data_IF_658763148879
#
_entry.id   IF_658763148879
#
_cell.length_a   1.000
_cell.length_b   1.000
_cell.length_c   1.000
_cell.angle_alpha   90.00
_cell.angle_beta   90.00
_cell.angle_gamma   90.00
#
_symmetry.space_group_name_H-M   'P 1'
#
loop_
_entity.id
_entity.type
_entity.pdbx_description
1 polymer ?
#
# COMPACT_ATOMS: atom_id res chain seq x y z
N UNK A 1 9.62 -8.70 -27.08
CA UNK A 1 9.50 -9.70 -27.89
C UNK A 1 10.41 -10.42 -26.73
N UNK A 2 11.29 -10.68 -26.27
CA UNK A 2 12.09 -11.31 -25.57
C UNK A 2 11.33 -12.43 -24.50
N UNK A 3 10.91 -11.07 -23.42
CA UNK A 3 9.93 -11.72 -22.33
C UNK A 3 8.55 -12.49 -22.52
N UNK A 4 8.03 -12.27 -24.27
CA UNK A 4 7.21 -13.03 -24.26
C UNK A 4 7.57 -14.58 -24.32
N UNK A 5 8.83 -14.58 -25.53
CA UNK A 5 9.45 -15.39 -25.62
C UNK A 5 9.85 -16.56 -24.11
N UNK A 6 10.19 -15.71 -23.53
CA UNK A 6 10.48 -16.57 -21.90
C UNK A 6 9.63 -16.94 -20.97
N UNK A 7 8.05 -16.89 -21.58
CA UNK A 7 7.20 -17.28 -21.15
C UNK A 7 6.61 -16.20 -19.80
N UNK A 8 7.21 -15.14 -19.72
CA UNK A 8 6.87 -14.39 -19.27
C UNK A 8 5.51 -13.20 -19.66
N UNK A 9 4.60 -13.14 -18.68
CA UNK A 9 3.51 -12.09 -19.24
C UNK A 9 3.72 -10.55 -19.51
N UNK A 10 3.35 -10.32 -21.11
CA UNK A 10 3.80 -8.84 -21.56
C UNK A 10 2.55 -8.27 -21.89
N UNK A 11 2.37 -7.20 -20.60
CA UNK A 11 0.95 -6.09 -20.38
C UNK A 11 1.58 -4.72 -21.00
N UNK A 12 0.67 -3.78 -21.47
CA UNK A 12 1.08 -2.60 -21.63
C UNK A 12 -0.48 -1.56 -21.54
N UNK A 13 -0.38 -0.41 -20.92
CA UNK A 13 -1.67 0.26 -20.87
C UNK A 13 -1.56 1.36 -21.90
N UNK A 14 -2.69 1.43 -22.57
CA UNK A 14 -3.39 2.60 -23.86
C UNK A 14 -4.03 3.33 -23.16
N UNK A 15 -3.73 4.67 -23.04
CA UNK A 15 -4.19 5.75 -22.47
C UNK A 15 -5.95 5.83 -22.45
N UNK A 16 -6.81 5.91 -22.28
CA UNK A 16 -8.85 5.95 -22.71
C UNK A 16 -9.05 4.63 -23.06
N UNK A 17 -8.23 3.81 -22.72
CA UNK A 17 -8.40 2.42 -23.83
C UNK A 17 -8.76 1.09 -22.21
N UNK A 18 -7.50 1.10 -21.30
CA UNK A 18 -6.99 0.57 -20.72
C UNK A 18 -6.04 -0.59 -20.80
N UNK A 19 -5.90 -1.58 -19.60
CA UNK A 19 -4.77 -2.37 -19.88
C UNK A 19 -4.86 -3.44 -21.03
N UNK A 20 -4.33 -4.18 -21.59
CA UNK A 20 -3.76 -5.18 -22.70
C UNK A 20 -2.91 -6.00 -22.35
N UNK A 21 -3.16 -7.69 -22.66
CA UNK A 21 -2.10 -8.27 -22.43
C UNK A 21 -1.65 -8.87 -23.54
N UNK A 22 -0.60 -9.48 -24.21
CA UNK A 22 -0.08 -9.78 -25.21
C UNK A 22 -0.81 -11.29 -25.30
N UNK A 23 -1.42 -11.94 -26.05
CA UNK A 23 -2.16 -13.15 -26.46
C UNK A 23 -1.45 -13.93 -27.06
N UNK A 24 -1.33 -13.48 -27.92
CA UNK A 24 -0.45 -14.34 -28.72
C UNK A 24 0.51 -13.75 -29.98
N UNK A 25 1.68 -13.76 -30.52
CA UNK A 25 2.49 -13.60 -31.39
C UNK A 25 2.30 -14.37 -32.70
N UNK A 26 1.73 -14.31 -33.94
CA UNK A 26 2.10 -14.93 -35.16
C UNK A 26 3.29 -14.03 -36.00
N UNK A 27 4.11 -14.81 -35.99
CA UNK A 27 5.51 -14.75 -37.05
C UNK A 27 5.27 -14.41 -38.33
N UNK A 28 4.50 -15.48 -38.66
CA UNK A 28 4.21 -16.05 -40.26
C UNK A 28 3.53 -15.18 -40.91
N UNK A 29 2.08 -14.43 -39.78
CA UNK A 29 1.14 -13.29 -40.52
C UNK A 29 2.10 -11.94 -40.04
N UNK A 30 3.21 -11.59 -39.21
CA UNK A 30 3.85 -10.82 -38.44
C UNK A 30 2.46 -10.03 -37.53
N UNK A 31 1.53 -10.60 -36.88
CA UNK A 31 0.52 -9.75 -36.30
C UNK A 31 1.00 -10.19 -34.78
N UNK A 32 0.67 -9.41 -33.88
CA UNK A 32 0.34 -9.23 -32.46
C UNK A 32 -0.79 -9.63 -32.10
N UNK A 33 -1.21 -9.86 -31.27
CA UNK A 33 -2.88 -10.21 -30.55
C UNK A 33 -2.47 -9.98 -29.03
N UNK A 34 -3.55 -9.17 -29.35
CA UNK A 34 -4.07 -8.30 -27.93
C UNK A 34 -5.24 -8.80 -26.83
N UNK A 35 -5.27 -9.05 -25.87
CA UNK A 35 -6.79 -9.86 -24.94
C UNK A 35 -6.45 -8.38 -24.15
N UNK A 36 -7.99 -7.45 -24.21
CA UNK A 36 -8.22 -6.89 -23.00
C UNK A 36 -8.06 -6.99 -21.79
N UNK A 37 -7.39 -6.78 -20.70
CA UNK A 37 -7.43 -7.04 -19.08
C UNK A 37 -8.26 -5.85 -18.45
N UNK A 38 -8.69 -6.30 -17.74
CA UNK A 38 -9.47 -5.79 -16.74
C UNK A 38 -8.94 -5.12 -15.49
N UNK A 39 -7.22 -6.29 -15.24
CA UNK A 39 -6.75 -6.41 -13.84
C UNK A 39 -5.34 -5.50 -14.66
N UNK A 40 -4.89 -4.80 -13.31
CA UNK A 40 -3.62 -4.14 -14.04
C UNK A 40 -2.99 -5.61 -13.37
N UNK A 41 -2.00 -6.06 -14.17
CA UNK A 41 -1.04 -6.71 -13.91
C UNK A 41 -0.95 -8.13 -12.44
N UNK A 42 -2.50 -8.49 -12.76
CA UNK A 42 -3.18 -9.40 -11.58
C UNK A 42 -3.25 -8.77 -10.49
N UNK A 43 -3.48 -7.19 -9.80
CA UNK A 43 -3.19 -6.54 -9.17
C UNK A 43 -4.86 -6.38 -9.31
N UNK A 44 -5.85 -6.06 -7.70
CA UNK A 44 -6.67 -6.16 -7.66
C UNK A 44 -7.08 -4.83 -6.89
N UNK A 45 -8.26 -3.58 -7.74
CA UNK A 45 -8.36 -2.13 -7.65
C UNK A 45 -8.62 -2.09 -6.44
N UNK A 46 -8.14 -2.24 -5.05
CA UNK A 46 -7.79 -2.61 -3.83
C UNK A 46 -6.70 -1.43 -3.07
N UNK A 47 -6.84 -0.51 -2.42
CA UNK A 47 -6.02 0.19 -1.26
C UNK A 47 -6.17 -0.85 -0.24
N UNK A 48 -4.94 -1.10 0.16
CA UNK A 48 -4.96 -2.15 1.39
C UNK A 48 -4.11 -0.87 2.40
N UNK A 49 -4.50 -0.77 3.94
CA UNK A 49 -4.52 0.28 4.83
C UNK A 49 -4.58 -1.03 6.15
N UNK A 50 -3.06 -1.20 6.47
CA UNK A 50 -2.61 -1.51 7.61
C UNK A 50 -2.63 -0.74 8.38
N UNK A 51 -3.84 -0.49 9.62
CA UNK A 51 -3.84 0.37 10.76
C UNK A 51 -2.88 0.23 12.15
N UNK A 52 -2.20 0.95 12.64
CA UNK A 52 -1.97 0.23 13.97
C UNK A 52 -3.53 1.39 15.62
N UNK A 53 -3.57 0.84 15.77
CA UNK A 53 -4.66 0.56 16.95
C UNK A 53 -4.35 1.35 18.22
N UNK A 54 -3.24 1.81 18.60
CA UNK A 54 -2.85 2.36 19.69
C UNK A 54 -2.89 3.63 19.78
N UNK A 55 -2.21 4.94 18.71
CA UNK A 55 -2.49 5.98 18.91
C UNK A 55 -4.39 6.26 17.40
N UNK A 56 -4.95 6.63 19.07
CA UNK A 56 -6.68 6.60 18.00
C UNK A 56 -6.91 7.38 17.27
N UNK A 57 -5.92 8.49 17.65
CA UNK A 57 -5.80 10.39 16.86
C UNK A 57 -5.81 9.73 15.27
N UNK A 58 -3.81 9.21 15.17
CA UNK A 58 -3.45 8.78 13.74
C UNK A 58 -4.54 7.55 12.93
N UNK A 59 -5.15 6.57 13.82
CA UNK A 59 -6.09 5.55 12.74
C UNK A 59 -7.39 6.38 13.17
N UNK A 60 -7.92 7.19 13.67
CA UNK A 60 -9.22 8.30 13.24
C UNK A 60 -8.82 9.26 11.84
N UNK A 61 -7.62 9.96 11.68
CA UNK A 61 -6.89 10.41 10.55
C UNK A 61 -7.06 10.16 9.61
N UNK A 62 -6.28 8.94 9.82
CA UNK A 62 -5.48 8.16 8.49
C UNK A 62 -7.16 7.96 7.73
N UNK A 63 -8.18 6.65 9.14
CA UNK A 63 -9.24 6.18 7.95
C UNK A 63 -9.69 7.16 7.38
N UNK A 64 -10.22 8.43 8.06
CA UNK A 64 -11.32 9.48 7.13
C UNK A 64 -10.81 9.39 6.14
N UNK A 65 -9.96 9.85 5.99
CA UNK A 65 -8.66 10.98 5.01
C UNK A 65 -8.82 9.56 3.84
N UNK A 66 -8.27 8.41 3.96
CA UNK A 66 -8.31 7.68 3.40
C UNK A 66 -9.69 7.02 2.16
N UNK A 67 -10.61 7.22 3.83
CA UNK A 67 -11.83 6.20 2.59
C UNK A 67 -12.56 7.81 1.98
N UNK A 68 -12.26 9.09 2.02
CA UNK A 68 -12.63 10.53 1.27
C UNK A 68 -11.53 10.01 -0.02
N UNK A 69 -10.62 10.30 0.10
CA UNK A 69 -9.43 10.44 -1.04
C UNK A 69 -10.41 8.77 -1.83
N UNK A 70 -10.43 7.69 -1.23
CA UNK A 70 -11.13 6.17 -2.05
C UNK A 70 -11.82 6.59 -3.20
N UNK A 71 -12.87 7.02 -2.12
CA UNK A 71 -14.44 7.41 -2.86
C UNK A 71 -14.53 8.46 -3.93
N UNK A 72 -13.44 9.72 -4.02
CA UNK A 72 -13.29 10.93 -4.83
C UNK A 72 -12.58 9.84 -6.15
N UNK A 73 -11.76 8.66 -5.90
CA UNK A 73 -11.10 8.07 -6.92
C UNK A 73 -11.75 7.66 -7.58
N UNK A 74 -12.85 6.25 -6.73
CA UNK A 74 -13.46 5.57 -7.66
C UNK A 74 -14.66 6.39 -8.14
N UNK A 75 -15.04 7.58 -8.10
CA UNK A 75 -16.24 8.29 -8.75
C UNK A 75 -15.54 8.67 -10.32
N UNK A 76 -14.09 9.32 -10.07
CA UNK A 76 -13.47 9.74 -10.84
C UNK A 76 -13.03 8.16 -12.26
N UNK A 77 -12.38 7.34 -11.60
CA UNK A 77 -12.01 6.08 -12.25
C UNK A 77 -13.14 5.24 -12.99
N UNK A 78 -12.24 4.84 -13.51
CA UNK A 78 -13.17 3.62 -14.47
C UNK A 78 -13.33 2.13 -13.78
N UNK A 79 -12.14 2.62 -13.03
CA UNK A 79 -11.92 0.77 -12.06
C UNK A 79 -12.24 1.40 -11.10
N UNK A 80 -13.27 0.59 -10.24
CA UNK A 80 -14.10 0.93 -9.43
C UNK A 80 -12.98 0.09 -7.87
N UNK A 81 -12.17 1.36 -7.54
CA UNK A 81 -11.63 1.40 -6.28
C UNK A 81 -12.11 1.22 -4.97
N UNK A 82 -11.62 0.25 -4.46
CA UNK A 82 -11.55 -0.34 -3.17
C UNK A 82 -10.92 -0.06 -1.82
N UNK A 83 -11.56 0.92 -0.53
CA UNK A 83 -10.58 0.61 0.54
C UNK A 83 -10.60 -0.87 1.70
N UNK A 84 -9.75 -1.34 1.83
CA UNK A 84 -9.53 -2.52 2.47
C UNK A 84 -9.06 -2.36 3.74
N UNK A 85 -9.19 -2.43 4.54
CA UNK A 85 -8.55 -2.67 6.17
C UNK A 85 -8.41 -3.51 6.78
N UNK A 86 -7.43 -4.20 7.01
CA UNK A 86 -6.63 -5.06 7.98
C UNK A 86 -7.47 -4.82 9.42
N UNK A 87 -8.48 -6.19 9.46
CA UNK A 87 -8.70 -6.85 10.82
C UNK A 87 -8.17 -6.34 12.06
N UNK A 88 -8.34 -5.85 13.38
CA UNK A 88 -7.67 -6.09 14.32
C UNK A 88 -8.42 -5.99 15.55
N UNK A 89 -8.18 -7.62 15.60
CA UNK A 89 -9.00 -8.20 16.98
C UNK A 89 -8.46 -8.35 18.05
N UNK A 90 -9.36 -7.35 19.14
CA UNK A 90 -8.75 -6.89 20.37
C UNK A 90 -8.83 -8.56 20.96
N UNK A 91 -7.51 -9.11 22.07
CA UNK A 91 -7.58 -9.77 23.34
C UNK A 91 -7.67 -11.02 22.77
N UNK A 92 -7.05 -11.38 21.53
CA UNK A 92 -6.51 -12.73 20.77
C UNK A 92 -5.31 -12.24 20.27
N UNK A 93 -3.95 -13.36 20.40
CA UNK A 93 -3.02 -13.13 19.56
C UNK A 93 -3.62 -12.60 17.46
N UNK A 94 -2.68 -11.98 17.44
CA UNK A 94 -2.96 -11.79 15.77
C UNK A 94 -1.84 -12.64 14.90
N UNK A 95 -3.10 -13.11 14.21
CA UNK A 95 -2.65 -13.95 13.37
C UNK A 95 -3.08 -13.65 11.58
N UNK A 96 -2.14 -12.95 10.86
CA UNK A 96 -1.92 -13.30 9.34
C UNK A 96 -2.04 -14.31 8.65
N UNK A 97 -3.34 -14.05 8.18
CA UNK A 97 -4.37 -15.02 7.57
C UNK A 97 -3.66 -15.43 6.07
N UNK A 98 -4.00 -16.93 5.27
CA UNK A 98 -3.75 -16.99 3.84
C UNK A 98 -4.80 -15.48 2.72
N UNK A 99 -5.39 -15.23 3.44
CA UNK A 99 -6.90 -14.18 2.77
C UNK A 99 -5.76 -13.03 2.92
N UNK A 100 -5.50 -12.37 3.87
CA UNK A 100 -4.85 -10.31 4.61
C UNK A 100 -3.32 -11.11 3.19
N UNK A 101 -2.65 -12.18 3.26
CA UNK A 101 -1.54 -12.02 2.89
C UNK A 101 -1.92 -12.05 1.21
N UNK A 102 -2.63 -12.82 0.86
CA UNK A 102 -3.28 -12.45 -0.97
C UNK A 102 -3.82 -11.04 -1.28
N UNK A 103 -4.03 -10.35 0.36
CA UNK A 103 -4.74 -8.88 -0.55
C UNK A 103 -4.11 -8.22 -0.40
N UNK A 104 -2.89 -7.99 0.73
CA UNK A 104 -1.57 -7.36 0.52
C UNK A 104 -0.61 -7.23 -0.57
N UNK A 105 -0.36 -8.51 -1.37
CA UNK A 105 0.01 -9.04 -2.40
C UNK A 105 -0.64 -8.92 -3.50
N UNK A 106 -2.25 -8.47 -3.60
CA UNK A 106 -2.61 -8.36 -4.64
C UNK A 106 -3.36 -6.68 -4.74
N UNK A 107 -3.17 -6.26 -3.76
CA UNK A 107 -3.45 -4.98 -3.69
C UNK A 107 -2.82 -3.78 -4.66
N UNK A 108 -3.42 -2.63 -5.45
CA UNK A 108 -2.48 -1.58 -5.64
C UNK A 108 -1.74 -1.34 -5.27
N UNK A 109 -2.02 -0.42 -4.13
CA UNK A 109 -0.96 0.30 -2.97
C UNK A 109 -1.97 -0.21 -1.71
N UNK A 110 -0.17 -0.55 -0.82
CA UNK A 110 -0.01 -0.78 0.74
C UNK A 110 0.37 0.16 1.17
N UNK A 111 -0.89 0.86 2.15
CA UNK A 111 -0.31 1.84 3.23
C UNK A 111 -0.48 1.57 5.01
N UNK A 112 0.71 1.55 4.59
CA UNK A 112 0.78 0.96 6.34
C UNK A 112 0.90 2.26 7.59
N UNK A 113 0.24 2.19 8.10
CA UNK A 113 0.19 3.12 9.54
C UNK A 113 1.77 3.24 10.79
N UNK A 114 2.52 3.41 10.24
CA UNK A 114 4.16 3.47 10.70
C UNK A 114 4.11 4.77 11.96
N UNK A 115 3.65 4.77 12.43
CA UNK A 115 3.01 6.34 13.92
C UNK A 115 3.27 4.63 14.63
N UNK A 116 4.55 5.84 15.71
CA UNK A 116 4.95 5.39 17.07
C UNK A 116 4.06 5.27 18.14
N UNK A 117 4.54 3.97 18.56
CA UNK A 117 3.15 3.91 19.71
C UNK A 117 3.85 4.05 21.18
N UNK A 118 4.81 3.68 21.47
CA UNK A 118 5.55 4.30 22.55
C UNK A 118 7.31 4.26 21.96
N UNK A 119 8.09 4.72 23.32
CA UNK A 119 9.50 4.79 23.20
C UNK A 119 9.96 3.81 24.34
N UNK A 120 11.37 3.53 23.63
CA UNK A 120 12.39 2.73 24.94
C UNK A 120 13.54 3.45 24.57
N UNK A 121 14.35 3.51 25.98
CA UNK A 121 15.36 4.35 26.52
C UNK A 121 16.51 2.65 26.51
N UNK A 122 17.08 2.66 25.79
CA UNK A 122 18.47 1.91 25.49
C UNK A 122 19.82 2.66 25.96
N UNK A 123 20.85 2.61 26.98
CA UNK A 123 21.78 3.17 27.73
C UNK A 123 21.39 4.48 26.96
N UNK A 124 22.29 5.63 26.31
CA UNK A 124 22.23 6.74 25.84
C UNK A 124 21.36 7.31 24.97
N UNK A 125 20.40 6.03 24.37
CA UNK A 125 19.45 6.30 23.19
C UNK A 125 18.15 5.71 23.32
N UNK A 126 17.22 6.49 23.00
CA UNK A 126 15.94 6.70 22.67
C UNK A 126 15.52 5.79 21.53
N UNK A 127 14.54 5.16 21.23
CA UNK A 127 13.99 4.03 20.10
C UNK A 127 12.50 4.23 20.39
N UNK A 128 12.53 4.69 18.90
CA UNK A 128 10.72 4.76 18.69
C UNK A 128 10.18 3.22 18.68
N UNK A 129 8.99 2.54 19.05
CA UNK A 129 8.46 2.30 18.67
C UNK A 129 6.95 1.60 18.16
N UNK A 130 7.34 1.13 16.96
CA UNK A 130 6.05 0.80 15.75
C UNK A 130 5.06 -0.09 16.55
N UNK A 131 4.12 -0.35 15.96
CA UNK A 131 3.18 -1.65 16.26
C UNK A 131 3.85 -2.93 15.08
N UNK A 132 3.90 -3.86 16.20
CA UNK A 132 4.45 -4.55 15.38
C UNK A 132 3.63 -5.51 14.58
N UNK A 133 2.53 -5.62 14.49
CA UNK A 133 1.06 -5.96 13.45
C UNK A 133 1.66 -5.42 12.04
N UNK A 134 1.74 -4.34 12.34
CA UNK A 134 1.80 -3.07 11.08
C UNK A 134 3.45 -3.40 10.42
N UNK A 135 4.58 -4.23 11.25
CA UNK A 135 5.57 -4.24 10.74
C UNK A 135 5.60 -5.42 10.69
N UNK A 136 4.91 -6.37 10.93
CA UNK A 136 4.99 -8.28 9.80
C UNK A 136 3.94 -8.36 8.86
N UNK A 137 3.09 -6.81 8.59
CA UNK A 137 2.23 -6.77 6.99
C UNK A 137 3.41 -5.80 6.05
N UNK A 138 3.97 -5.00 6.64
CA UNK A 138 4.60 -4.32 5.82
C UNK A 138 5.80 -5.03 5.73
N UNK A 139 6.86 -5.52 6.34
CA UNK A 139 7.85 -6.62 5.52
C UNK A 139 7.06 -7.68 4.75
N UNK A 140 6.20 -8.20 4.59
CA UNK A 140 5.48 -9.34 3.68
C UNK A 140 5.40 -8.16 2.57
N UNK A 141 4.34 -6.71 2.60
CA UNK A 141 4.51 -5.86 1.49
C UNK A 141 5.84 -5.27 1.12
N UNK A 142 7.24 -5.08 1.66
CA UNK A 142 8.20 -4.86 0.99
C UNK A 142 8.77 -6.63 0.23
N UNK A 143 8.49 -7.73 0.07
CA UNK A 143 8.74 -8.59 0.02
C UNK A 143 8.49 -8.91 -1.70
N UNK A 144 7.26 -8.23 -1.50
CA UNK A 144 5.69 -9.02 -2.55
C UNK A 144 6.04 -7.88 -3.88
N UNK A 145 5.82 -6.64 -3.05
CA UNK A 145 5.20 -5.48 -3.86
C UNK A 145 6.49 -4.33 -4.17
N UNK A 146 6.61 -3.94 -5.32
CA UNK A 146 7.58 -2.40 -5.67
C UNK A 146 7.48 -1.28 -4.91
N UNK A 147 8.34 -0.77 -4.57
CA UNK A 147 8.47 0.24 -3.58
C UNK A 147 7.15 1.23 -3.68
N UNK A 148 6.80 1.84 -5.19
CA UNK A 148 6.02 2.40 -5.84
C UNK A 148 4.40 2.38 -5.30
N UNK A 149 4.85 0.73 -4.77
CA UNK A 149 3.11 0.32 -4.41
C UNK A 149 3.28 0.65 -2.94
N UNK A 150 3.85 1.04 -2.05
CA UNK A 150 4.36 0.95 -0.66
C UNK A 150 3.90 2.36 -0.22
N UNK A 151 3.00 2.52 0.59
CA UNK A 151 2.98 3.79 1.03
C UNK A 151 3.38 4.18 2.69
N UNK A 152 3.99 4.81 3.31
CA UNK A 152 4.31 5.12 4.67
C UNK A 152 3.63 6.09 5.07
N UNK A 153 2.77 5.93 6.14
CA UNK A 153 2.02 7.12 7.08
C UNK A 153 2.96 7.35 8.81
N UNK A 154 3.01 8.36 8.95
CA UNK A 154 3.95 8.82 10.38
C UNK A 154 3.08 10.08 10.68
N UNK A 155 2.25 9.40 11.71
CA UNK A 155 1.95 10.95 12.62
C UNK A 155 2.83 11.42 13.50
N UNK A 156 3.56 12.66 13.74
CA UNK A 156 4.16 13.00 14.78
C UNK A 156 3.40 13.02 15.85
N UNK A 157 4.77 12.44 16.65
CA UNK A 157 4.18 12.79 18.30
C UNK A 157 5.39 13.00 19.06
N UNK A 158 4.82 14.52 19.37
CA UNK A 158 5.44 15.57 20.29
C UNK A 158 5.71 15.07 21.90
N UNK A 159 4.81 13.81 22.41
CA UNK A 159 4.72 13.10 23.70
C UNK A 159 5.80 12.23 23.45
N UNK A 160 6.39 11.14 22.48
CA UNK A 160 7.50 10.77 22.49
C UNK A 160 9.02 11.26 21.39
N UNK A 161 9.87 10.66 22.58
CA UNK A 161 11.29 10.93 22.29
C UNK A 161 12.52 9.55 21.44
N UNK A 162 12.96 9.83 19.82
CA UNK A 162 13.63 8.59 19.97
C UNK A 162 13.85 8.71 18.47
N UNK A 163 14.79 8.15 17.99
CA UNK A 163 14.79 7.30 16.31
C UNK A 163 14.07 6.53 16.10
N UNK A 164 13.59 6.77 15.13
CA UNK A 164 12.73 5.78 14.01
C UNK A 164 13.58 4.29 13.92
N UNK A 165 13.01 3.17 14.52
CA UNK A 165 13.19 1.87 14.73
C UNK A 165 13.83 1.24 13.04
N UNK A 166 13.36 2.12 11.98
CA UNK A 166 14.14 1.80 10.72
C UNK A 166 13.94 3.09 9.70
N UNK A 167 14.79 2.76 8.54
CA UNK A 167 14.81 4.08 7.90
C UNK A 167 14.58 3.28 6.64
N UNK A 168 13.85 3.56 5.68
CA UNK A 168 13.29 2.61 4.38
C UNK A 168 13.65 3.61 3.35
N UNK A 169 14.78 3.93 2.75
CA UNK A 169 15.10 4.44 1.75
C UNK A 169 14.33 3.97 0.23
N UNK A 170 13.84 4.77 -0.40
CA UNK A 170 13.05 4.51 -1.86
C UNK A 170 11.58 4.39 -1.53
N UNK A 171 11.13 4.02 -0.44
CA UNK A 171 10.08 4.44 0.29
C UNK A 171 9.11 5.74 0.04
N UNK A 172 8.00 5.71 -0.16
CA UNK A 172 7.09 6.95 0.15
C UNK A 172 6.75 6.50 1.11
N UNK A 173 7.27 8.06 1.83
CA UNK A 173 6.81 8.41 3.51
C UNK A 173 6.49 9.81 3.45
N UNK A 174 4.95 9.74 4.33
CA UNK A 174 4.60 11.07 4.67
C UNK A 174 4.34 11.47 5.85
N UNK A 175 5.24 12.08 6.78
CA UNK A 175 4.72 12.20 7.60
C UNK A 175 3.84 13.69 7.88
N UNK A 176 2.65 13.75 9.08
CA UNK A 176 1.69 14.64 9.40
C UNK A 176 1.63 14.81 10.74
N UNK A 177 1.10 15.93 11.68
CA UNK A 177 0.73 16.80 12.38
C UNK A 177 -0.94 16.74 13.23
N UNK A 178 -1.86 16.61 11.84
CA UNK A 178 -2.88 16.36 12.16
C UNK A 178 -3.51 15.97 10.60
N UNK A 179 -5.00 15.31 10.70
CA UNK A 179 -5.74 14.80 9.78
C UNK A 179 -5.74 16.21 8.69
N UNK A 180 -6.21 17.23 9.14
CA UNK A 180 -6.10 18.63 8.42
C UNK A 180 -4.67 18.87 7.43
N UNK A 181 -3.39 18.55 7.77
CA UNK A 181 -2.27 18.08 6.55
C UNK A 181 -2.22 17.10 5.74
N UNK A 182 -2.85 15.94 6.78
CA UNK A 182 -2.71 14.65 5.67
C UNK A 182 -3.82 14.69 4.48
N UNK A 183 -4.61 15.38 4.83
CA UNK A 183 -5.86 15.34 3.81
C UNK A 183 -4.95 16.33 2.64
N UNK A 184 -4.53 17.51 3.00
CA UNK A 184 -4.43 18.36 1.75
C UNK A 184 -2.67 16.80 0.85
N UNK A 185 -1.84 16.36 2.02
CA UNK A 185 -0.75 16.08 1.35
C UNK A 185 -0.89 14.79 0.86
N UNK A 186 -1.45 13.88 1.53
CA UNK A 186 -1.94 12.46 1.10
C UNK A 186 -2.17 12.20 -0.40
N UNK A 187 -3.47 13.04 -0.92
CA UNK A 187 -4.25 13.12 -2.35
C UNK A 187 -2.62 13.22 -3.52
N UNK A 188 -1.76 14.05 -3.22
CA UNK A 188 -0.53 14.44 -4.23
C UNK A 188 0.49 13.23 -4.45
N UNK A 189 0.31 12.11 -2.91
CA UNK A 189 1.00 11.06 -3.24
C UNK A 189 0.50 9.85 -3.84
N UNK A 190 -0.63 9.60 -3.91
CA UNK A 190 -1.78 8.78 -4.32
C UNK A 190 -2.25 8.96 -6.25
#
# INVERSE_FOLDING_TARGET
>A
FQLYLSGQTVEFYIQGSGTYVVSNIDLVSQEIYFTKCNSISGLEPIIYYCPQTYCQAANAAVTSVLTTIVDDLAERSRIPLTLEVTPRVDGSPWRLSNSQLRKINKSLLLVADVTPINSVVKEDRSELIVDSTVCVELGYGIQTKDSGQILLLNMERTDLEGASPFDLPGYKQLSFTDGKQLSKSLPQLM
#
